data_IF_058293900406
#
_entry.id   IF_058293900406
#
_cell.length_a   1.000
_cell.length_b   1.000
_cell.length_c   1.000
_cell.angle_alpha   90.00
_cell.angle_beta   90.00
_cell.angle_gamma   90.00
#
_symmetry.space_group_name_H-M   'P 1'
#
loop_
_entity.id
_entity.type
_entity.pdbx_description
1 polymer ?
#
# COMPACT_ATOMS: atom_id res chain seq x y z
N UNK A 1 59.73 -6.47 -44.44
CA UNK A 1 58.23 -5.69 -44.66
C UNK A 1 57.43 -7.11 -43.99
N UNK A 2 57.51 -8.49 -43.65
CA UNK A 2 56.76 -8.47 -43.76
C UNK A 2 56.16 -9.13 -41.83
N UNK A 3 57.08 -8.93 -40.82
CA UNK A 3 56.73 -8.24 -39.70
C UNK A 3 55.67 -7.46 -39.13
N UNK A 4 55.85 -6.02 -39.68
CA UNK A 4 54.86 -5.19 -39.33
C UNK A 4 53.91 -5.69 -39.88
N UNK A 5 53.55 -5.76 -40.93
CA UNK A 5 52.22 -6.31 -41.41
C UNK A 5 51.80 -7.48 -40.40
N UNK A 6 52.20 -8.61 -40.27
CA UNK A 6 51.68 -9.43 -39.78
C UNK A 6 51.25 -8.84 -38.16
N UNK A 7 51.59 -7.95 -37.77
CA UNK A 7 51.23 -7.15 -36.35
C UNK A 7 49.84 -6.61 -36.52
N UNK A 8 50.11 -5.99 -37.76
CA UNK A 8 49.09 -4.78 -38.17
C UNK A 8 47.49 -6.05 -38.53
N UNK A 9 48.14 -6.90 -38.91
CA UNK A 9 47.13 -7.87 -39.24
C UNK A 9 46.38 -8.83 -38.08
N UNK A 10 47.69 -9.27 -37.22
CA UNK A 10 46.85 -10.14 -35.77
C UNK A 10 45.90 -9.00 -35.03
N UNK A 11 46.42 -7.84 -34.84
CA UNK A 11 45.95 -6.63 -33.88
C UNK A 11 44.48 -5.80 -34.70
N UNK A 12 44.49 -6.34 -35.85
CA UNK A 12 42.95 -6.33 -36.87
C UNK A 12 42.11 -7.13 -36.72
N UNK A 13 42.47 -8.50 -36.64
CA UNK A 13 41.84 -9.61 -36.39
C UNK A 13 41.43 -9.96 -35.09
N UNK A 14 41.84 -9.14 -33.87
CA UNK A 14 41.77 -9.11 -32.54
C UNK A 14 40.87 -8.04 -32.45
N UNK A 15 40.56 -7.03 -32.74
CA UNK A 15 39.73 -5.81 -32.71
C UNK A 15 38.42 -6.18 -33.72
N UNK A 16 38.36 -7.08 -34.76
CA UNK A 16 36.96 -7.55 -35.03
C UNK A 16 36.58 -8.48 -34.49
N UNK A 17 37.07 -9.55 -33.59
CA UNK A 17 36.73 -10.39 -32.69
C UNK A 17 35.83 -9.76 -31.50
N UNK A 18 36.80 -8.71 -31.54
CA UNK A 18 35.65 -7.96 -29.69
C UNK A 18 34.84 -7.41 -30.32
N UNK A 19 34.71 -6.65 -31.53
CA UNK A 19 33.28 -6.38 -31.85
C UNK A 19 32.55 -7.21 -32.31
N UNK A 20 32.59 -8.64 -33.18
CA UNK A 20 31.78 -9.19 -32.80
C UNK A 20 31.40 -9.44 -31.47
N UNK A 21 32.01 -10.05 -30.21
CA UNK A 21 31.86 -10.10 -29.06
C UNK A 21 30.89 -9.35 -28.66
N UNK A 22 31.28 -7.70 -28.83
CA UNK A 22 30.46 -7.12 -28.30
C UNK A 22 29.19 -6.58 -28.60
N UNK A 23 29.06 -7.10 -30.30
CA UNK A 23 27.63 -7.05 -30.97
C UNK A 23 26.92 -8.36 -30.80
N UNK A 24 27.36 -9.67 -30.38
CA UNK A 24 26.80 -10.67 -29.89
C UNK A 24 25.96 -10.42 -28.22
N UNK A 25 27.13 -9.59 -27.22
CA UNK A 25 26.41 -9.46 -25.92
C UNK A 25 25.58 -8.51 -26.03
N UNK A 26 25.60 -7.42 -27.40
CA UNK A 26 24.22 -6.25 -27.51
C UNK A 26 22.71 -7.23 -27.47
N UNK A 27 23.02 -7.73 -28.82
CA UNK A 27 21.64 -8.65 -29.05
C UNK A 27 21.34 -9.01 -27.99
N UNK A 28 22.43 -10.03 -27.00
CA UNK A 28 21.66 -10.87 -25.71
C UNK A 28 21.02 -9.75 -24.76
N UNK A 29 21.83 -8.35 -24.77
CA UNK A 29 21.36 -7.44 -23.43
C UNK A 29 19.67 -7.06 -24.03
N UNK A 30 19.53 -6.94 -25.69
CA UNK A 30 18.07 -6.55 -25.83
C UNK A 30 17.39 -7.11 -25.93
N UNK A 31 17.93 -9.11 -26.30
CA UNK A 31 16.71 -10.03 -26.02
C UNK A 31 16.76 -10.03 -24.33
N UNK A 32 16.99 -9.98 -23.18
CA UNK A 32 16.50 -9.87 -21.92
C UNK A 32 16.03 -8.36 -21.43
N UNK A 33 16.06 -7.89 -22.07
CA UNK A 33 15.28 -6.69 -22.11
C UNK A 33 13.86 -6.72 -22.61
N UNK A 34 14.20 -6.92 -23.84
CA UNK A 34 12.50 -7.70 -24.06
C UNK A 34 11.66 -8.32 -23.69
N UNK A 35 12.55 -9.53 -23.34
CA UNK A 35 11.97 -10.64 -21.96
C UNK A 35 11.41 -10.13 -20.71
N UNK A 36 12.04 -9.12 -20.28
CA UNK A 36 11.89 -8.20 -19.14
C UNK A 36 10.39 -7.57 -19.30
N UNK A 37 10.82 -6.95 -20.20
CA UNK A 37 9.11 -5.68 -20.31
C UNK A 37 8.17 -7.28 -20.50
N UNK A 38 8.43 -7.93 -21.25
CA UNK A 38 6.90 -8.68 -21.59
C UNK A 38 6.83 -9.86 -20.31
N UNK A 39 7.24 -9.65 -18.94
CA UNK A 39 6.78 -10.41 -18.21
C UNK A 39 5.62 -9.54 -17.47
N UNK A 40 4.86 -10.56 -16.93
CA UNK A 40 3.57 -10.35 -16.13
C UNK A 40 3.65 -9.54 -15.45
N UNK A 41 2.96 -8.24 -15.24
CA UNK A 41 2.78 -7.60 -13.94
C UNK A 41 2.05 -7.95 -12.66
N UNK A 42 1.00 -9.14 -13.31
CA UNK A 42 0.27 -9.47 -12.62
C UNK A 42 0.36 -11.27 -12.28
N UNK A 43 1.11 -11.65 -11.35
CA UNK A 43 0.96 -13.30 -10.85
C UNK A 43 -0.10 -13.83 -10.21
N UNK A 44 -0.77 -14.29 -10.52
CA UNK A 44 -2.19 -15.49 -9.67
C UNK A 44 -1.63 -16.28 -9.70
N UNK A 45 -1.18 -16.47 -8.01
CA UNK A 45 -0.98 -17.53 -7.73
C UNK A 45 -1.78 -18.70 -7.31
N UNK A 46 -2.10 -19.61 -7.90
CA UNK A 46 -2.75 -20.50 -7.14
C UNK A 46 -2.40 -21.46 -6.40
N UNK A 47 -2.58 -21.41 -5.36
CA UNK A 47 -2.11 -21.65 -4.14
C UNK A 47 -3.55 -22.89 -4.10
N UNK A 48 -3.23 -24.45 -4.51
CA UNK A 48 -3.50 -25.66 -4.49
C UNK A 48 -3.87 -25.46 -2.68
N UNK A 49 -4.79 -25.64 -2.42
CA UNK A 49 -5.64 -26.64 -0.55
C UNK A 49 -4.76 -27.87 -0.21
N UNK A 50 -4.09 -28.14 0.41
CA UNK A 50 -3.16 -28.88 0.61
C UNK A 50 -4.28 -29.95 0.98
N UNK A 51 -4.41 -31.09 0.12
CA UNK A 51 -5.41 -32.22 0.37
C UNK A 51 -5.04 -32.96 1.49
N UNK A 52 -4.06 -33.41 2.03
CA UNK A 52 -3.92 -33.77 2.96
C UNK A 52 -4.18 -33.18 4.78
N UNK A 53 -4.54 -32.16 4.76
CA UNK A 53 -5.36 -31.52 5.27
C UNK A 53 -6.07 -30.73 4.81
N UNK A 54 -6.90 -30.96 3.92
CA UNK A 54 -7.89 -30.29 3.16
C UNK A 54 -8.24 -28.65 3.56
N UNK A 55 -7.79 -27.56 3.04
CA UNK A 55 -8.08 -26.50 3.30
C UNK A 55 -9.43 -26.13 2.64
N UNK A 56 -10.46 -26.29 3.44
CA UNK A 56 -11.70 -26.00 2.96
C UNK A 56 -12.47 -24.56 3.21
N UNK A 57 -11.82 -23.79 2.03
CA UNK A 57 -12.20 -22.42 2.22
C UNK A 57 -13.08 -21.67 1.40
N UNK A 58 -14.80 -21.50 2.54
CA UNK A 58 -15.60 -20.84 1.68
C UNK A 58 -15.03 -19.80 0.53
N UNK A 59 -15.39 -19.64 -0.38
CA UNK A 59 -15.30 -18.97 -1.73
C UNK A 59 -15.07 -17.46 -1.27
N UNK A 60 -16.68 -17.73 0.26
CA UNK A 60 -16.91 -15.87 0.51
C UNK A 60 -16.13 -15.65 1.46
N UNK A 61 -15.69 -16.38 2.07
CA UNK A 61 -15.01 -15.90 3.01
C UNK A 61 -13.19 -15.09 3.13
N UNK A 62 -13.52 -13.86 3.56
CA UNK A 62 -12.06 -13.52 3.40
C UNK A 62 -11.55 -13.37 4.47
N UNK A 63 -10.06 -13.79 4.07
CA UNK A 63 -8.90 -13.64 5.52
C UNK A 63 -8.81 -12.58 6.32
N UNK A 64 -9.10 -12.54 7.72
CA UNK A 64 -8.60 -11.33 8.28
C UNK A 64 -7.42 -10.57 8.68
N UNK A 65 -6.94 -11.39 8.16
CA UNK A 65 -5.35 -11.06 7.49
C UNK A 65 -5.45 -9.75 6.36
N UNK A 66 -6.22 -10.07 5.07
CA UNK A 66 -6.65 -9.44 3.93
C UNK A 66 -7.75 -8.43 4.23
N UNK A 67 -8.25 -8.30 5.20
CA UNK A 67 -9.05 -7.52 5.67
C UNK A 67 -8.17 -6.31 6.38
N UNK A 68 -7.54 -6.80 7.37
CA UNK A 68 -6.73 -5.87 7.97
C UNK A 68 -5.56 -5.03 7.06
N UNK A 69 -5.15 -5.93 6.60
CA UNK A 69 -4.27 -5.04 5.46
C UNK A 69 -4.79 -4.14 4.96
N UNK A 70 -5.94 -4.30 4.31
CA UNK A 70 -6.63 -3.66 3.09
C UNK A 70 -7.01 -2.22 4.31
N UNK A 71 -7.61 -2.46 5.18
CA UNK A 71 -8.06 -1.27 6.28
C UNK A 71 -6.81 -0.36 6.69
N UNK A 72 -5.25 -1.04 7.10
CA UNK A 72 -4.30 -0.66 7.24
C UNK A 72 -3.55 0.28 5.88
N UNK A 73 -4.27 -0.26 4.92
CA UNK A 73 -3.24 0.46 3.56
C UNK A 73 -4.23 1.53 2.93
N UNK A 74 -5.51 1.53 3.23
CA UNK A 74 -6.69 2.43 2.53
C UNK A 74 -6.57 3.70 3.32
N UNK A 75 -6.82 3.59 5.13
CA UNK A 75 -7.14 4.09 5.82
C UNK A 75 -5.68 5.37 6.25
N UNK A 76 -4.88 4.32 6.26
CA UNK A 76 -3.26 5.28 5.89
C UNK A 76 -2.90 6.09 5.52
N UNK A 77 -3.87 5.74 3.58
CA UNK A 77 -3.32 6.52 2.72
C UNK A 77 -4.12 8.06 2.31
N UNK A 78 -5.36 7.47 2.98
CA UNK A 78 -6.58 8.32 3.10
C UNK A 78 -6.27 9.16 3.88
N UNK A 79 -5.46 8.93 5.54
CA UNK A 79 -5.04 10.37 6.61
C UNK A 79 -3.88 11.00 5.97
N UNK A 80 -2.70 10.53 5.36
CA UNK A 80 -1.06 11.01 5.18
C UNK A 80 -1.63 11.60 4.44
N UNK A 81 -1.10 13.10 4.86
CA UNK A 81 -0.51 14.35 3.76
C UNK A 81 0.37 14.94 4.06
N UNK A 82 1.40 14.09 2.91
CA UNK A 82 2.99 14.42 2.96
C UNK A 82 3.52 15.82 2.76
N UNK A 83 2.48 16.74 2.14
CA UNK A 83 3.08 18.21 1.26
C UNK A 83 1.94 19.20 1.85
N UNK A 84 0.91 19.20 1.39
CA UNK A 84 -0.09 19.99 2.12
C UNK A 84 -1.58 19.20 2.32
N UNK A 85 -1.95 19.81 3.70
CA UNK A 85 -3.27 18.57 3.99
C UNK A 85 -4.04 19.21 3.17
N UNK A 86 -4.23 20.18 2.51
CA UNK A 86 -5.51 21.03 2.16
C UNK A 86 -6.15 20.24 0.44
N UNK A 87 -4.28 20.08 -0.14
CA UNK A 87 -4.50 19.31 -1.54
C UNK A 87 -4.13 17.92 -1.82
N UNK A 88 -3.58 17.18 -0.23
CA UNK A 88 -3.09 15.90 -0.65
C UNK A 88 -4.45 14.85 0.29
N UNK A 89 -5.33 15.53 1.18
CA UNK A 89 -6.83 15.02 1.60
C UNK A 89 -7.76 14.84 0.86
N UNK A 90 -8.27 16.43 0.45
CA UNK A 90 -8.79 15.98 -0.95
C UNK A 90 -8.57 14.96 -2.24
N UNK A 91 -6.97 15.04 -2.46
CA UNK A 91 -7.23 14.27 -4.09
C UNK A 91 -7.22 12.88 -2.63
N UNK A 92 -6.21 12.31 -1.77
CA UNK A 92 -6.95 11.01 -1.44
C UNK A 92 -8.04 10.59 -1.49
N UNK A 93 -9.06 11.30 -1.01
CA UNK A 93 -10.34 10.85 -0.92
C UNK A 93 -11.26 10.73 -2.16
N UNK A 94 -10.67 11.59 -3.97
CA UNK A 94 -11.28 11.41 -4.37
C UNK A 94 -9.97 10.20 -5.13
N UNK A 95 -8.82 9.75 -4.73
CA UNK A 95 -8.67 8.21 -5.48
C UNK A 95 -8.55 7.28 -4.97
N UNK A 96 -8.86 7.33 -3.97
CA UNK A 96 -9.70 5.67 -2.76
C UNK A 96 -11.14 5.71 -2.75
N UNK A 97 -11.65 6.87 -3.93
CA UNK A 97 -13.44 6.51 -3.42
C UNK A 97 -14.15 5.21 -3.99
N UNK A 98 -13.44 4.47 -4.72
CA UNK A 98 -13.91 3.03 -4.83
C UNK A 98 -13.69 2.29 -3.89
N UNK A 99 -12.85 2.55 -2.73
CA UNK A 99 -12.63 2.07 -1.62
C UNK A 99 -13.49 2.25 -0.26
N UNK A 100 -14.16 3.38 -0.39
CA UNK A 100 -15.33 3.86 0.37
C UNK A 100 -16.56 3.62 0.26
N UNK A 101 -17.58 3.23 1.44
CA UNK A 101 -18.79 3.36 1.22
C UNK A 101 -19.49 4.66 0.53
N UNK A 102 -20.63 4.74 0.03
CA UNK A 102 -21.28 6.41 -0.35
C UNK A 102 -21.35 7.20 1.34
N UNK A 103 -21.89 6.23 2.06
CA UNK A 103 -21.75 6.96 3.71
C UNK A 103 -20.40 7.70 4.01
N UNK A 104 -19.71 6.57 3.72
CA UNK A 104 -18.23 7.15 4.49
C UNK A 104 -17.50 8.28 3.77
N UNK A 105 -17.58 7.74 2.14
CA UNK A 105 -16.97 9.03 1.28
C UNK A 105 -17.29 10.58 1.71
N UNK A 106 -18.98 10.66 1.95
CA UNK A 106 -19.77 11.69 2.35
C UNK A 106 -19.00 11.93 3.87
N UNK A 107 -18.96 11.30 5.01
CA UNK A 107 -18.13 11.74 6.16
C UNK A 107 -16.42 12.41 5.71
N UNK A 108 -15.89 11.32 5.28
CA UNK A 108 -14.45 12.10 4.53
C UNK A 108 -14.80 13.76 3.90
N UNK A 109 -15.62 13.68 3.20
CA UNK A 109 -16.04 15.16 2.44
C UNK A 109 -16.04 16.28 3.20
N UNK A 110 -17.13 15.80 4.69
CA UNK A 110 -17.37 17.03 5.06
C UNK A 110 -16.64 16.77 6.53
N UNK A 111 -15.69 16.08 6.92
CA UNK A 111 -14.66 16.20 7.78
C UNK A 111 -13.18 16.79 7.04
N UNK A 112 -13.24 16.63 5.77
CA UNK A 112 -12.15 17.94 4.89
C UNK A 112 -13.19 19.27 5.46
N UNK A 113 -13.83 19.61 5.10
CA UNK A 113 -14.35 20.76 4.99
C UNK A 113 -15.02 21.51 6.51
N UNK A 114 -14.51 20.48 7.03
CA UNK A 114 -14.78 21.27 8.72
C UNK A 114 -13.20 21.21 8.78
N UNK A 115 -12.18 20.62 8.87
CA UNK A 115 -10.63 20.76 8.77
C UNK A 115 -10.16 22.31 8.62
N UNK A 116 -10.35 22.30 6.88
CA UNK A 116 -10.17 23.21 5.85
C UNK A 116 -11.07 24.48 6.93
N UNK A 117 -11.72 25.00 7.20
CA UNK A 117 -12.40 25.90 7.80
C UNK A 117 -11.99 25.95 9.01
N UNK A 118 -11.68 25.11 9.53
CA UNK A 118 -10.95 24.87 11.30
C UNK A 118 -9.60 25.85 10.96
N UNK A 119 -9.03 25.92 9.81
CA UNK A 119 -7.44 26.12 9.66
C UNK A 119 -6.10 24.53 9.99
N UNK A 120 -6.95 23.46 10.29
CA UNK A 120 -6.42 22.53 10.87
C UNK A 120 -5.36 21.65 9.64
N UNK A 121 -5.97 22.36 8.14
CA UNK A 121 -5.26 21.65 6.68
C UNK A 121 -4.27 22.52 6.08
N UNK A 122 -4.27 23.36 6.36
CA UNK A 122 -3.28 24.25 5.28
C UNK A 122 -1.97 24.37 5.78
N UNK A 123 -0.88 24.11 4.92
CA UNK A 123 0.20 23.77 5.00
C UNK A 123 0.76 22.73 6.25
N UNK A 124 -0.36 21.99 6.33
CA UNK A 124 -0.35 20.86 7.62
C UNK A 124 0.30 19.86 6.63
N UNK A 125 1.37 18.99 7.13
CA UNK A 125 2.06 17.82 7.04
C UNK A 125 1.56 17.08 8.40
N UNK A 126 0.97 15.42 7.70
CA UNK A 126 0.83 14.21 8.24
C UNK A 126 1.28 13.30 8.13
N UNK A 127 2.08 12.58 8.68
CA UNK A 127 2.27 11.37 8.55
C UNK A 127 1.63 10.32 9.67
N UNK A 128 0.86 8.98 8.50
CA UNK A 128 0.44 7.85 9.44
C UNK A 128 1.00 6.94 9.50
N UNK A 129 1.38 6.20 10.42
CA UNK A 129 2.24 4.79 10.07
C UNK A 129 1.50 4.45 11.36
N UNK A 130 1.42 2.64 11.23
CA UNK A 130 1.62 1.53 12.32
C UNK A 130 2.34 2.09 13.23
N UNK A 131 1.41 0.94 14.65
CA UNK A 131 2.43 1.64 16.11
C UNK A 131 3.10 -0.17 15.89
N UNK A 132 4.54 0.09 15.82
CA UNK A 132 5.49 -1.18 15.90
C UNK A 132 5.18 -2.19 16.89
N UNK A 133 4.93 -3.91 16.76
CA UNK A 133 4.61 -4.46 17.30
C UNK A 133 3.43 -4.52 18.04
N UNK A 134 2.51 -3.66 17.54
CA UNK A 134 1.22 -3.25 17.90
C UNK A 134 0.25 -4.25 16.53
N UNK A 135 0.82 -4.53 15.14
CA UNK A 135 0.15 -4.77 14.03
C UNK A 135 -0.99 -6.25 14.11
N UNK A 136 -1.48 -6.56 12.92
CA UNK A 136 -1.90 -8.15 12.91
C UNK A 136 -1.19 -9.11 13.65
N UNK A 137 -1.65 -9.82 14.62
CA UNK A 137 -1.14 -10.78 15.95
C UNK A 137 -1.69 -12.46 15.63
N UNK A 138 -1.14 -13.29 16.30
CA UNK A 138 -1.38 -14.55 16.37
C UNK A 138 -2.84 -14.88 17.14
N UNK A 139 -3.60 -13.05 18.21
CA UNK A 139 -4.97 -13.77 18.18
C UNK A 139 -5.94 -13.16 17.06
N UNK A 140 -7.02 -13.94 17.17
CA UNK A 140 -7.70 -13.88 15.87
C UNK A 140 -8.39 -12.81 16.02
N UNK A 141 -9.22 -12.12 17.03
CA UNK A 141 -10.27 -11.41 17.58
C UNK A 141 -9.47 -9.77 17.66
N UNK A 142 -8.65 -9.37 18.01
CA UNK A 142 -7.73 -8.63 19.06
C UNK A 142 -8.05 -7.09 17.07
N UNK A 143 -7.66 -7.88 16.49
CA UNK A 143 -7.49 -6.52 15.49
C UNK A 143 -8.38 -6.40 14.40
N UNK A 144 -8.80 -7.74 14.21
CA UNK A 144 -10.34 -7.75 13.27
C UNK A 144 -11.04 -9.14 14.30
N UNK A 145 -12.81 -8.53 14.03
CA UNK A 145 -13.41 -9.15 14.38
C UNK A 145 -14.76 -9.06 13.47
N UNK A 146 -14.96 -10.19 13.02
CA UNK A 146 -16.47 -10.48 12.59
C UNK A 146 -17.90 -9.92 13.13
N UNK A 147 -18.55 -9.14 12.11
CA UNK A 147 -19.46 -8.97 13.01
C UNK A 147 -20.90 -8.80 12.64
N UNK A 148 -20.37 -9.30 10.54
CA UNK A 148 -21.59 -10.55 10.45
C UNK A 148 -20.90 -10.93 8.69
N UNK A 149 -21.66 -11.64 7.99
CA UNK A 149 -21.23 -12.52 6.92
C UNK A 149 -20.34 -11.46 5.76
N UNK A 150 -20.76 -10.40 6.27
CA UNK A 150 -19.75 -9.37 5.00
C UNK A 150 -19.71 -7.86 5.76
N UNK A 151 -19.46 -8.12 7.10
CA UNK A 151 -18.69 -7.18 7.33
C UNK A 151 -17.95 -7.28 8.92
N UNK A 152 -16.87 -6.51 9.09
CA UNK A 152 -16.02 -6.76 10.11
C UNK A 152 -15.44 -5.59 10.63
N UNK A 153 -15.35 -5.62 12.24
CA UNK A 153 -14.59 -4.07 13.02
C UNK A 153 -13.18 -4.97 12.73
N UNK A 154 -12.22 -3.63 12.60
CA UNK A 154 -10.82 -3.90 12.37
C UNK A 154 -10.51 -2.75 13.25
N UNK A 155 -9.53 -2.64 14.11
CA UNK A 155 -9.20 -2.16 15.46
C UNK A 155 -7.39 -1.85 14.95
N UNK A 156 -7.00 -0.66 14.12
CA UNK A 156 -5.95 -0.13 13.81
C UNK A 156 -5.50 0.97 14.72
N UNK A 157 -4.15 0.42 15.55
CA UNK A 157 -3.21 1.20 16.18
C UNK A 157 -1.95 1.88 15.53
N UNK A 158 -2.81 3.17 15.41
CA UNK A 158 -2.13 4.17 14.06
C UNK A 158 -1.37 5.14 15.12
N UNK A 159 -0.16 5.95 14.82
CA UNK A 159 0.69 7.32 15.30
C UNK A 159 0.15 7.88 14.32
N UNK A 160 0.04 9.48 14.89
CA UNK A 160 -0.96 10.86 13.75
C UNK A 160 0.34 11.82 14.38
N UNK A 161 1.39 11.93 13.45
CA UNK A 161 2.23 13.19 13.56
C UNK A 161 1.88 14.23 12.63
N UNK A 162 1.65 15.01 13.05
CA UNK A 162 1.47 16.32 12.25
C UNK A 162 2.44 17.55 12.53
N UNK A 163 2.80 18.26 11.38
CA UNK A 163 3.26 19.20 11.74
C UNK A 163 2.95 20.92 10.71
N UNK A 164 3.56 21.68 11.04
CA UNK A 164 3.39 23.09 10.11
C UNK A 164 5.05 24.02 10.52
N UNK A 165 5.24 24.17 9.36
CA UNK A 165 6.06 24.46 8.91
C UNK A 165 7.47 23.64 9.58
N UNK A 166 7.64 22.29 9.61
CA UNK A 166 8.77 21.83 10.55
C UNK A 166 8.37 21.84 11.60
N UNK A 167 7.61 22.73 12.31
CA UNK A 167 7.25 22.45 14.04
C UNK A 167 6.26 21.35 14.15
N UNK A 168 6.52 20.68 15.03
CA UNK A 168 5.69 19.26 16.13
C UNK A 168 4.40 19.84 16.35
N UNK A 169 3.07 19.39 15.85
CA UNK A 169 1.98 20.34 16.59
C UNK A 169 1.24 19.40 17.19
N UNK A 170 1.18 17.84 16.63
CA UNK A 170 0.20 16.62 17.38
C UNK A 170 1.34 15.35 16.94
N UNK A 171 1.23 14.55 18.01
CA UNK A 171 2.05 13.33 18.18
C UNK A 171 1.39 12.60 19.12
N UNK A 172 0.47 11.66 18.43
CA UNK A 172 -0.14 11.10 19.13
C UNK A 172 -0.77 9.74 18.64
N UNK A 173 -0.67 8.87 19.87
CA UNK A 173 -0.90 7.22 18.87
C UNK A 173 -2.92 7.20 19.33
N UNK A 174 -3.58 6.72 18.64
CA UNK A 174 -4.98 6.58 18.20
C UNK A 174 -5.11 4.82 17.46
N UNK A 175 -6.00 4.65 18.22
CA UNK A 175 -7.30 3.05 18.08
C UNK A 175 -8.02 3.88 16.96
N UNK A 176 -8.30 3.12 16.11
CA UNK A 176 -9.28 3.46 14.92
C UNK A 176 -10.09 2.24 14.95
N UNK A 177 -11.20 2.33 15.32
CA UNK A 177 -12.11 1.21 15.28
C UNK A 177 -12.96 1.34 14.04
N UNK A 178 -12.40 0.63 12.81
CA UNK A 178 -13.02 0.88 11.30
C UNK A 178 -13.78 -0.62 11.33
N UNK A 179 -15.32 0.10 10.60
CA UNK A 179 -16.00 -1.25 9.67
C UNK A 179 -15.58 -1.31 8.85
N UNK A 180 -15.48 -2.50 8.21
CA UNK A 180 -15.04 -2.56 6.95
C UNK A 180 -15.88 -3.61 6.18
N UNK A 181 -16.59 -3.33 4.88
CA UNK A 181 -17.21 -4.15 4.23
C UNK A 181 -17.12 -5.53 2.90
N UNK A 182 -17.86 -6.27 2.41
CA UNK A 182 -17.78 -6.77 1.36
C UNK A 182 -18.12 -5.48 -0.07
N UNK A 183 -17.51 -5.06 -0.80
CA UNK A 183 -18.18 -4.22 -1.58
C UNK A 183 -17.48 -4.78 -3.00
N UNK A 184 -18.27 -5.82 -3.75
CA UNK A 184 -17.60 -6.39 -4.68
C UNK A 184 -18.39 -6.03 -6.13
N UNK A 185 -18.58 -4.86 -6.15
CA UNK A 185 -19.42 -3.80 -7.17
C UNK A 185 -18.63 -3.52 -8.36
N UNK A 186 -17.40 -3.10 -8.53
CA UNK A 186 -16.27 -3.07 -9.84
C UNK A 186 -15.59 -3.50 -9.59
N UNK A 187 -14.98 -4.64 -9.66
CA UNK A 187 -13.58 -5.17 -9.51
C UNK A 187 -12.33 -4.60 -10.62
N UNK A 188 -12.72 -3.68 -11.93
CA UNK A 188 -12.00 -2.81 -12.64
C UNK A 188 -11.39 -1.92 -11.47
N UNK A 189 -11.71 -0.98 -10.87
CA UNK A 189 -11.34 -0.17 -9.84
C UNK A 189 -11.09 -0.61 -8.54
N UNK A 190 -11.88 -1.57 -7.99
CA UNK A 190 -11.88 -2.30 -6.94
C UNK A 190 -11.35 -3.51 -6.67
N UNK A 191 -10.19 -3.80 -6.47
CA UNK A 191 -9.53 -5.26 -6.75
C UNK A 191 -9.61 -5.66 -5.31
N UNK A 192 -10.07 -5.30 -4.48
CA UNK A 192 -10.09 -5.78 -3.06
C UNK A 192 -11.23 -6.03 -2.62
N UNK A 193 -12.21 -6.07 -3.61
CA UNK A 193 -13.51 -6.67 -3.10
C UNK A 193 -14.26 -5.95 -1.78
N UNK A 194 -13.49 -4.82 -1.09
CA UNK A 194 -13.77 -4.50 0.15
C UNK A 194 -14.16 -3.07 0.25
N UNK A 195 -14.81 -2.25 1.07
CA UNK A 195 -15.06 -1.30 1.20
C UNK A 195 -14.71 -0.22 2.95
N UNK A 196 -14.12 0.68 2.97
CA UNK A 196 -14.20 1.32 4.61
C UNK A 196 -15.73 2.46 4.58
N UNK A 197 -16.57 1.21 5.51
CA UNK A 197 -17.77 2.07 5.90
C UNK A 197 -16.98 2.91 6.99
N UNK A 198 -16.30 3.72 7.39
CA UNK A 198 -15.85 4.79 8.74
C UNK A 198 -15.98 3.98 9.60
N UNK A 199 -16.25 4.58 10.69
CA UNK A 199 -15.75 4.08 12.21
C UNK A 199 -16.92 3.21 12.58
N UNK A 200 -16.55 2.42 13.55
CA UNK A 200 -17.76 1.11 14.19
C UNK A 200 -17.46 2.15 15.46
N UNK A 201 -17.07 2.67 15.95
CA UNK A 201 -17.00 3.48 17.45
C UNK A 201 -15.83 4.71 17.71
N UNK A 202 -15.75 5.23 18.31
CA UNK A 202 -14.82 6.41 18.81
C UNK A 202 -13.29 5.96 18.56
N UNK A 203 -12.46 6.34 17.92
CA UNK A 203 -10.74 6.35 17.97
C UNK A 203 -10.65 6.84 19.67
N UNK A 204 -10.19 5.78 19.97
CA UNK A 204 -9.23 6.39 21.13
C UNK A 204 -8.18 6.72 20.79
N UNK A 205 -7.68 7.66 21.90
CA UNK A 205 -6.10 7.75 22.20
C UNK A 205 -5.69 6.63 23.10
N UNK A 206 -4.54 6.12 22.75
CA UNK A 206 -3.67 5.10 23.32
C UNK A 206 -2.44 5.79 24.42
N UNK A 207 -2.30 5.69 24.73
CA UNK A 207 -0.87 5.82 26.16
C UNK A 207 0.36 4.64 25.72
N UNK A 208 1.36 4.91 25.38
CA UNK A 208 2.36 3.75 25.52
C UNK A 208 2.80 3.50 26.42
N UNK A 209 3.23 2.00 27.03
CA UNK A 209 4.70 1.81 28.08
C UNK A 209 5.48 2.23 27.56
N UNK A 210 6.23 3.75 28.38
CA UNK A 210 7.33 4.18 28.62
C UNK A 210 7.24 5.31 27.29
N UNK A 211 6.39 6.00 27.18
CA UNK A 211 6.44 7.08 26.55
C UNK A 211 6.64 8.58 27.37
N UNK A 212 7.17 8.09 28.57
CA UNK A 212 7.11 8.91 29.72
C UNK A 212 8.78 10.22 30.02
N UNK A 213 9.03 11.48 29.09
CA UNK A 213 9.99 12.11 29.06
C UNK A 213 10.02 12.76 28.24
#
# INVERSE_FOLDING_TARGET
>A
MSRFRNKVDAQQAHIFSLRLAVSILALLCCGLWYGWQSAPSELTIHVPPDLRSGSTRKWWDVPPENIYAFALYIFGQLNRWPTDGEVDYHRAIFALQPYLTPACKTFFDGDFEYRKAAGELRGRVRGVYEVLGRGYSDDPDLRVKQLDKHSWLVKLDLNADEYYAAEPVKRVVVRYPLRVVRFDVDPEHNKWGLALDCYEGTPQKLTLPGGGG
#
